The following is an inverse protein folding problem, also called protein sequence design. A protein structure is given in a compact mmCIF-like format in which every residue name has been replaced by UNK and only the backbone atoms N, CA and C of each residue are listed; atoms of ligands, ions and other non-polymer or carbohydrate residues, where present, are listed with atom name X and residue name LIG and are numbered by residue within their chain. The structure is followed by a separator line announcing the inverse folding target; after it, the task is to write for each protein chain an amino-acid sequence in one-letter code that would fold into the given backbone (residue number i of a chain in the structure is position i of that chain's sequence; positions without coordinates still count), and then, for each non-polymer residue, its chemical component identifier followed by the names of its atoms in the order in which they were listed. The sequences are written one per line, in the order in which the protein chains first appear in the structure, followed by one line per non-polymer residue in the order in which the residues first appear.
data_IF_536919365781
#
_entry.id   IF_536919365781
#
_cell.length_a   1.000
_cell.length_b   1.000
_cell.length_c   1.000
_cell.angle_alpha   90.00
_cell.angle_beta   90.00
_cell.angle_gamma   90.00
#
_symmetry.space_group_name_H-M   'P 1'
#
loop_
_entity.id
_entity.type
_entity.pdbx_description
1 polymer ?
#
# COMPACT_ATOMS: atom_id res chain seq x y z
N UNK A 1 -21.59 -6.42 18.26
CA UNK A 1 -21.02 -6.81 17.62
C UNK A 1 -19.78 -6.61 16.87
N UNK A 2 -18.39 -7.23 16.92
CA UNK A 2 -17.23 -6.71 16.03
C UNK A 2 -17.95 -6.74 14.71
N UNK A 3 -17.71 -6.05 13.74
CA UNK A 3 -18.08 -5.49 12.35
C UNK A 3 -16.69 -6.01 11.50
N UNK A 4 -15.26 -6.31 11.79
CA UNK A 4 -13.88 -6.20 11.47
C UNK A 4 -13.44 -6.74 12.28
N UNK A 5 -12.13 -7.73 11.18
CA UNK A 5 -11.09 -8.03 11.65
C UNK A 5 -9.70 -7.52 10.87
N UNK A 6 -8.63 -7.30 11.49
CA UNK A 6 -7.70 -6.60 11.56
C UNK A 6 -6.74 -7.66 11.74
N UNK A 7 -5.57 -8.18 10.25
CA UNK A 7 -4.87 -9.09 10.32
C UNK A 7 -3.40 -8.32 10.30
N UNK A 8 -2.28 -8.86 11.05
CA UNK A 8 -0.83 -8.07 11.52
C UNK A 8 0.16 -9.06 11.05
N UNK A 9 0.31 -9.66 10.06
CA UNK A 9 1.31 -10.39 9.84
C UNK A 9 2.75 -9.80 10.04
N UNK A 10 3.67 -10.64 10.96
CA UNK A 10 5.52 -10.08 11.98
C UNK A 10 6.36 -10.90 11.13
N UNK A 11 7.50 -10.80 11.46
CA UNK A 11 8.49 -11.58 11.29
C UNK A 11 9.71 -10.98 11.65
N UNK A 12 10.61 -11.10 12.75
CA UNK A 12 11.47 -10.81 13.70
C UNK A 12 11.68 -9.43 14.03
N UNK A 13 10.18 -8.65 13.89
CA UNK A 13 10.47 -7.55 14.66
C UNK A 13 9.45 -7.12 15.72
N UNK A 14 10.30 -7.53 16.45
CA UNK A 14 9.33 -7.32 18.18
C UNK A 14 9.24 -5.89 18.37
N UNK A 15 9.86 -4.90 18.10
CA UNK A 15 9.89 -3.53 18.57
C UNK A 15 8.33 -3.14 17.61
N UNK A 16 8.41 -3.28 16.40
CA UNK A 16 7.41 -2.88 15.40
C UNK A 16 6.09 -3.02 15.59
N UNK A 17 6.01 -4.64 15.74
CA UNK A 17 5.02 -5.26 16.26
C UNK A 17 4.51 -4.64 17.52
N UNK A 18 5.48 -4.63 18.95
CA UNK A 18 5.02 -3.68 20.09
C UNK A 18 4.15 -2.12 19.89
N UNK A 19 5.31 -1.68 18.95
CA UNK A 19 4.36 -0.11 18.88
C UNK A 19 3.29 0.39 18.22
N UNK A 20 2.64 -0.69 17.18
CA UNK A 20 2.15 -1.00 16.03
C UNK A 20 0.74 -1.19 16.93
N UNK A 21 0.51 -2.33 17.84
CA UNK A 21 0.15 -3.28 18.79
C UNK A 21 -0.47 -2.26 19.98
N UNK A 22 -0.03 -1.63 20.75
CA UNK A 22 0.27 -0.37 21.82
C UNK A 22 -0.62 0.87 20.84
N UNK A 23 -0.19 1.13 19.81
CA UNK A 23 -0.55 2.36 19.10
C UNK A 23 -2.31 2.29 19.04
N UNK A 24 -2.22 0.63 18.29
CA UNK A 24 -3.97 0.57 17.98
C UNK A 24 -4.23 0.42 19.64
N UNK A 25 -4.10 -0.63 20.28
CA UNK A 25 -4.91 -0.03 22.01
C UNK A 25 -5.04 1.01 22.19
N UNK A 26 -4.37 2.47 21.93
CA UNK A 26 -4.24 3.76 22.73
C UNK A 26 -5.55 4.71 21.84
N UNK A 27 -5.36 3.80 20.64
CA UNK A 27 -6.48 4.35 19.80
C UNK A 27 -7.72 3.95 20.06
N UNK A 28 -7.71 2.61 20.74
CA UNK A 28 -9.07 2.10 21.44
C UNK A 28 -10.09 1.42 20.17
N UNK A 29 -9.37 0.64 19.15
CA UNK A 29 -9.43 0.13 17.92
C UNK A 29 -10.27 -1.15 18.51
N UNK A 30 -11.50 -1.27 18.11
CA UNK A 30 -12.68 -2.68 18.38
C UNK A 30 -12.85 -3.54 17.62
N UNK A 31 -11.74 -3.66 16.54
CA UNK A 31 -11.93 -4.95 15.42
C UNK A 31 -11.17 -6.71 16.73
N UNK A 32 -11.32 -7.18 16.13
CA UNK A 32 -10.76 -8.49 16.13
C UNK A 32 -9.47 -8.10 15.44
N UNK A 33 -8.23 -8.77 16.25
CA UNK A 33 -6.97 -8.28 15.58
C UNK A 33 -6.34 -9.98 15.34
N UNK A 34 -6.12 -10.66 14.51
CA UNK A 34 -5.37 -11.59 14.30
C UNK A 34 -3.31 -11.12 14.13
N UNK A 35 -2.67 -11.88 15.43
CA UNK A 35 -1.66 -11.21 15.04
C UNK A 35 -0.37 -12.60 14.17
N UNK A 36 -0.09 -12.43 13.09
CA UNK A 36 0.59 -13.88 12.35
C UNK A 36 1.79 -13.97 12.58
N UNK A 37 2.70 -14.74 13.39
CA UNK A 37 4.05 -14.64 13.66
C UNK A 37 4.72 -15.71 12.87
N UNK A 38 5.49 -15.47 12.32
CA UNK A 38 6.92 -16.31 11.99
C UNK A 38 7.74 -16.29 12.08
N UNK A 39 8.02 -15.41 13.19
CA UNK A 39 9.07 -15.40 13.81
C UNK A 39 10.24 -16.14 14.18
N UNK A 40 11.70 -15.99 14.84
CA UNK A 40 12.11 -16.91 15.21
C UNK A 40 12.00 -17.06 17.09
N UNK A 41 12.32 -17.87 17.37
CA UNK A 41 11.81 -18.20 19.03
C UNK A 41 12.19 -16.84 19.44
N UNK A 42 13.38 -15.92 20.06
CA UNK A 42 14.10 -15.41 20.99
C UNK A 42 12.56 -13.96 20.85
N UNK A 43 12.28 -13.92 19.03
CA UNK A 43 11.30 -12.60 18.35
C UNK A 43 10.15 -12.86 19.06
N UNK A 44 9.86 -14.39 18.84
CA UNK A 44 8.62 -14.86 19.29
C UNK A 44 8.18 -14.49 20.64
N UNK A 45 9.44 -14.93 21.59
CA UNK A 45 8.85 -14.72 22.92
C UNK A 45 8.81 -13.38 23.24
N UNK A 46 9.42 -12.20 22.75
CA UNK A 46 9.55 -10.87 23.03
C UNK A 46 8.05 -10.47 22.16
N UNK A 47 7.57 -10.73 21.12
CA UNK A 47 5.97 -10.48 20.66
C UNK A 47 5.13 -10.72 21.60
N UNK A 48 5.02 -12.49 22.08
CA UNK A 48 4.40 -12.46 23.11
C UNK A 48 4.06 -11.48 24.26
N UNK A 49 5.47 -11.42 24.89
CA UNK A 49 5.60 -9.98 26.25
C UNK A 49 4.87 -8.98 26.01
N UNK A 50 4.48 -8.34 24.77
CA UNK A 50 4.25 -7.48 23.66
C UNK A 50 2.76 -7.58 23.97
N UNK A 51 2.40 -8.47 23.83
CA UNK A 51 0.60 -9.16 23.74
C UNK A 51 0.06 -8.13 25.45
N UNK A 52 0.88 -8.48 27.01
CA UNK A 52 0.21 -8.29 27.91
C UNK A 52 0.02 -6.53 28.30
N UNK A 53 -1.10 -6.54 28.46
CA UNK A 53 -1.43 -5.36 29.34
C UNK A 53 -2.58 -4.70 27.95
N UNK A 54 -2.89 -4.93 27.17
CA UNK A 54 -3.29 -5.15 25.79
C UNK A 54 -4.88 -5.12 26.29
N UNK A 55 -5.98 -4.12 25.97
CA UNK A 55 -7.27 -4.20 26.05
C UNK A 55 -8.10 -4.91 24.38
N UNK A 56 -6.85 -5.05 23.69
CA UNK A 56 -7.16 -5.21 22.69
C UNK A 56 -7.98 -6.45 22.34
N UNK A 57 -9.33 -7.45 21.85
CA UNK A 57 -9.56 -8.61 21.09
C UNK A 57 -8.75 -9.13 20.00
N UNK A 58 -7.75 -10.30 20.65
CA UNK A 58 -6.37 -10.06 19.66
C UNK A 58 -6.50 -11.48 19.84
N UNK A 59 -5.98 -12.42 18.98
CA UNK A 59 -5.72 -13.73 18.58
C UNK A 59 -3.97 -13.90 18.42
N UNK A 60 -3.15 -14.74 18.97
CA UNK A 60 -1.86 -14.72 18.71
C UNK A 60 -1.75 -16.19 17.87
N UNK A 61 -1.21 -16.08 16.71
CA UNK A 61 -1.01 -17.56 15.58
C UNK A 61 0.28 -17.60 15.30
N UNK A 62 1.11 -18.66 15.80
CA UNK A 62 2.17 -19.04 15.22
C UNK A 62 2.43 -19.74 14.46
N UNK A 63 3.61 -19.77 13.48
CA UNK A 63 3.86 -20.46 11.83
C UNK A 63 5.04 -20.55 11.91
N UNK A 64 5.46 -21.54 11.22
CA UNK A 64 6.74 -22.27 11.03
C UNK A 64 7.75 -20.75 10.46
N UNK A 65 9.07 -20.56 10.90
CA UNK A 65 9.93 -19.60 10.38
C UNK A 65 10.37 -20.10 8.98
N UNK A 66 10.21 -20.50 8.44
CA UNK A 66 10.61 -21.31 6.79
C UNK A 66 8.72 -20.93 5.80
N UNK A 67 7.97 -20.58 6.45
CA UNK A 67 6.46 -20.56 6.06
C UNK A 67 6.57 -19.00 4.91
N UNK A 68 6.04 -19.33 3.60
CA UNK A 68 5.82 -18.59 3.10
C UNK A 68 4.84 -17.29 3.08
N UNK A 69 5.43 -15.49 3.39
CA UNK A 69 4.38 -14.88 3.58
C UNK A 69 2.71 -15.06 3.14
N UNK A 70 3.04 -15.37 1.69
CA UNK A 70 1.23 -15.12 1.04
C UNK A 70 0.98 -16.44 1.64
N UNK A 71 1.45 -17.39 2.30
CA UNK A 71 0.50 -18.87 2.68
C UNK A 71 0.08 -18.52 4.20
N UNK A 72 0.91 -17.49 4.85
CA UNK A 72 0.69 -17.27 6.35
C UNK A 72 -0.56 -16.16 5.90
N UNK A 73 -0.65 -15.02 5.02
CA UNK A 73 -1.64 -14.03 5.32
C UNK A 73 -2.77 -15.09 4.85
N UNK A 74 -3.02 -16.37 3.32
CA UNK A 74 -4.31 -16.52 3.32
C UNK A 74 -4.52 -17.30 4.49
N UNK A 75 -3.40 -18.08 4.99
CA UNK A 75 -4.76 -18.68 6.36
C UNK A 75 -5.31 -17.75 7.64
N UNK A 76 -4.22 -16.67 7.52
CA UNK A 76 -4.85 -15.89 8.84
C UNK A 76 -6.12 -15.13 8.05
N UNK A 77 -6.13 -14.78 6.98
CA UNK A 77 -7.77 -14.71 6.13
C UNK A 77 -8.43 -15.37 6.18
N UNK A 78 -8.40 -16.34 5.81
CA UNK A 78 -9.37 -17.33 6.16
C UNK A 78 -10.01 -17.51 7.29
N UNK A 79 -9.31 -17.33 8.13
CA UNK A 79 -9.58 -17.24 9.77
C UNK A 79 -10.77 -16.41 10.31
N UNK A 80 -10.47 -15.26 9.17
CA UNK A 80 -11.76 -13.72 10.05
C UNK A 80 -13.00 -14.26 9.81
N UNK A 81 -13.63 -13.97 10.74
CA UNK A 81 -15.35 -14.37 10.40
C UNK A 81 -16.25 -13.15 10.69
N UNK A 82 -15.46 -12.19 10.78
CA UNK A 82 -16.31 -11.13 10.43
C UNK A 82 -16.52 -10.58 9.33
N UNK A 83 -17.68 -9.59 9.11
CA UNK A 83 -18.18 -9.14 7.56
C UNK A 83 -16.96 -8.29 7.58
N UNK A 84 -15.75 -7.80 7.43
CA UNK A 84 -15.10 -7.07 6.74
C UNK A 84 -13.54 -7.63 7.35
N UNK A 85 -12.41 -7.45 6.60
CA UNK A 85 -10.78 -7.26 7.12
C UNK A 85 -10.00 -6.61 6.32
N UNK A 86 -9.14 -6.48 6.84
CA UNK A 86 -7.60 -6.12 6.10
C UNK A 86 -6.70 -6.03 6.88
N UNK A 87 -5.52 -6.39 6.05
CA UNK A 87 -3.92 -6.35 6.89
C UNK A 87 -3.55 -4.90 6.91
N UNK A 88 -2.79 -5.03 7.91
CA UNK A 88 -1.89 -3.95 8.24
C UNK A 88 -0.42 -4.96 8.75
N UNK A 89 0.42 -4.14 7.86
CA UNK A 89 2.06 -4.34 8.60
C UNK A 89 2.46 -4.25 9.86
N UNK A 90 3.40 -5.00 10.61
CA UNK A 90 3.68 -4.59 11.45
C UNK A 90 4.57 -3.21 12.38
N UNK A 91 4.92 -2.58 11.09
CA UNK A 91 5.40 -1.24 11.06
C UNK A 91 4.82 -0.10 10.72
N UNK A 92 3.67 -0.55 10.08
CA UNK A 92 2.20 0.62 9.38
C UNK A 92 1.36 0.61 10.51
N UNK A 93 0.97 2.10 10.32
CA UNK A 93 -0.15 2.51 11.54
C UNK A 93 -1.37 2.89 10.96
N UNK A 94 -2.95 1.88 11.36
CA UNK A 94 -3.75 2.06 10.88
C UNK A 94 -4.66 3.25 11.09
N UNK A 95 -5.30 4.14 10.55
CA UNK A 95 -5.87 5.28 11.31
C UNK A 95 -7.63 4.78 11.23
N UNK A 96 -7.93 5.31 12.87
CA UNK A 96 -9.09 4.99 12.94
C UNK A 96 -10.22 5.42 12.11
N UNK A 97 -9.49 6.94 12.13
CA UNK A 97 -10.75 7.13 11.54
C UNK A 97 -10.79 6.91 9.96
N UNK A 98 -10.26 6.79 8.98
CA UNK A 98 -10.14 6.18 7.76
C UNK A 98 -10.65 4.54 7.46
N UNK A 99 -10.55 4.32 8.86
CA UNK A 99 -10.98 2.50 8.63
C UNK A 99 -12.14 2.85 9.02
N UNK A 100 -12.55 3.73 10.06
CA UNK A 100 -14.72 3.80 10.13
C UNK A 100 -15.14 4.51 8.88
N UNK A 101 -14.58 5.34 8.09
CA UNK A 101 -15.28 6.00 6.74
C UNK A 101 -15.44 4.83 5.63
N UNK A 102 -14.23 3.95 5.94
CA UNK A 102 -13.91 2.77 5.19
C UNK A 102 -14.67 2.14 5.27
N UNK A 103 -15.44 1.69 6.29
CA UNK A 103 -16.30 0.93 6.79
C UNK A 103 -17.92 1.67 6.69
N UNK A 104 -18.12 2.58 7.03
CA UNK A 104 -18.87 2.90 6.24
C UNK A 104 -19.68 3.40 4.78
N UNK A 105 -18.53 3.67 4.21
CA UNK A 105 -18.24 3.79 2.73
C UNK A 105 -18.99 1.83 1.94
N UNK A 106 -18.17 1.13 2.82
CA UNK A 106 -18.80 -0.54 2.45
C UNK A 106 -20.59 -0.83 2.96
N UNK A 107 -20.70 -0.46 3.37
CA UNK A 107 -22.10 -0.48 4.07
C UNK A 107 -23.10 0.37 3.07
N UNK A 108 -22.49 1.54 2.60
CA UNK A 108 -23.15 2.33 1.86
C UNK A 108 -22.82 1.88 0.43
N UNK A 109 -22.36 1.03 -0.11
CA UNK A 109 -22.39 0.75 -1.32
C UNK A 109 -21.76 -0.81 -1.51
N UNK A 110 -23.31 -1.74 -2.29
CA UNK A 110 -23.11 -3.11 -2.14
C UNK A 110 -22.41 -3.95 -3.22
N UNK A 111 -22.30 -3.12 -4.36
CA UNK A 111 -21.24 -3.35 -5.00
C UNK A 111 -19.48 -3.19 -4.52
N UNK A 112 -19.30 -2.12 -4.20
CA UNK A 112 -18.10 -2.37 -3.54
C UNK A 112 -17.26 -3.58 -2.60
N UNK A 113 -16.33 -4.30 -2.93
CA UNK A 113 -15.64 -5.13 -2.43
C UNK A 113 -14.55 -4.89 -1.67
N UNK A 114 -13.88 -3.43 -1.96
CA UNK A 114 -12.83 -2.84 -0.97
C UNK A 114 -12.80 -1.16 -0.79
N UNK A 115 -12.64 -0.73 0.46
CA UNK A 115 -12.60 0.97 0.55
C UNK A 115 -11.64 1.06 1.31
N UNK A 116 -10.78 2.31 0.79
CA UNK A 116 -9.72 2.92 2.01
C UNK A 116 -9.13 4.17 1.32
N UNK A 117 -8.39 4.93 2.24
CA UNK A 117 -8.31 6.40 2.38
C UNK A 117 -6.78 6.67 1.57
N UNK A 118 -6.46 7.90 2.37
CA UNK A 118 -5.28 7.99 1.77
C UNK A 118 -3.89 7.44 2.53
N UNK A 119 -3.06 7.07 1.33
CA UNK A 119 -1.66 6.47 2.66
C UNK A 119 -0.52 7.56 2.75
N UNK A 120 0.04 7.84 3.66
CA UNK A 120 1.60 8.69 3.23
C UNK A 120 2.60 8.08 4.34
N UNK A 121 3.61 8.33 3.68
CA UNK A 121 5.04 8.28 4.16
C UNK A 121 5.23 8.29 5.70
N UNK A 122 5.79 8.05 6.41
CA UNK A 122 6.14 8.66 8.22
C UNK A 122 7.53 8.19 8.77
N UNK A 123 8.22 8.87 9.15
CA UNK A 123 9.41 8.21 9.97
C UNK A 123 9.87 9.33 11.15
N UNK A 124 11.60 8.84 11.59
CA UNK A 124 12.13 9.86 12.27
C UNK A 124 13.01 10.27 11.57
N UNK A 125 13.34 10.96 10.84
CA UNK A 125 14.70 11.02 9.63
C UNK A 125 15.60 12.28 10.01
N UNK A 126 15.45 13.28 10.94
CA UNK A 126 16.55 14.04 11.38
C UNK A 126 16.80 13.78 13.41
N UNK A 127 15.82 13.36 14.02
CA UNK A 127 15.71 12.61 15.02
C UNK A 127 14.64 12.06 15.69
N UNK A 128 14.96 11.40 16.59
CA UNK A 128 13.90 10.35 17.34
C UNK A 128 13.06 10.84 18.00
N UNK A 129 12.54 12.16 18.32
CA UNK A 129 11.62 12.45 18.96
C UNK A 129 10.24 13.31 18.02
N UNK A 130 11.14 13.71 16.88
CA UNK A 130 10.01 14.39 15.62
C UNK A 130 9.80 13.35 14.76
N UNK A 131 8.41 13.62 14.60
CA UNK A 131 7.75 12.70 13.52
C UNK A 131 7.84 13.44 12.04
N UNK A 132 8.06 12.75 11.14
CA UNK A 132 8.32 13.38 9.93
C UNK A 132 7.17 12.77 8.87
N UNK A 133 6.39 13.53 7.85
CA UNK A 133 5.24 13.26 7.42
C UNK A 133 5.38 13.53 6.00
N UNK A 134 6.00 12.54 5.19
CA UNK A 134 6.69 13.05 4.20
C UNK A 134 6.37 12.82 2.83
N UNK A 135 5.65 11.93 1.99
CA UNK A 135 4.68 11.74 1.04
C UNK A 135 3.53 10.93 0.55
N UNK A 136 2.73 11.37 0.16
CA UNK A 136 1.08 10.95 -0.09
C UNK A 136 1.70 9.78 -0.93
N UNK A 137 1.49 8.80 -0.65
CA UNK A 137 2.06 7.47 -1.02
C UNK A 137 0.61 7.00 -2.24
N UNK A 138 -0.29 6.76 -1.62
CA UNK A 138 -1.80 6.26 -2.07
C UNK A 138 -3.01 7.14 -2.29
N UNK A 139 -2.93 8.04 -3.21
CA UNK A 139 -4.14 9.13 -2.81
C UNK A 139 -5.08 9.12 -4.33
N UNK A 140 -5.02 8.21 -5.49
CA UNK A 140 -5.81 7.97 -6.55
C UNK A 140 -7.20 7.85 -6.28
N UNK A 141 -8.18 8.45 -7.12
CA UNK A 141 -9.86 8.12 -6.67
C UNK A 141 -10.00 6.79 -6.73
N UNK A 142 -11.42 6.91 -6.56
CA UNK A 142 -12.25 5.18 -6.51
C UNK A 142 -12.21 5.03 -7.62
N UNK A 143 -12.09 3.41 -7.99
CA UNK A 143 -12.15 2.65 -8.92
C UNK A 143 -13.37 1.94 -9.21
N UNK A 144 -14.31 2.36 -9.81
CA UNK A 144 -15.87 2.91 -9.40
C UNK A 144 -16.41 2.22 -10.93
N UNK A 145 -16.00 2.30 -11.91
CA UNK A 145 -16.46 1.98 -13.68
C UNK A 145 -16.86 0.78 -13.19
N UNK A 146 -17.90 0.83 -14.27
CA UNK A 146 -19.05 -0.57 -14.27
C UNK A 146 -18.25 -1.49 -15.24
N UNK A 147 -17.84 -1.46 -15.89
CA UNK A 147 -17.07 -2.57 -16.35
C UNK A 147 -15.82 -2.88 -16.10
N UNK A 148 -15.69 -4.17 -15.55
CA UNK A 148 -14.16 -4.80 -14.98
C UNK A 148 -13.18 -4.18 -15.98
N UNK A 149 -12.99 -4.13 -16.71
CA UNK A 149 -11.69 -3.98 -17.88
C UNK A 149 -11.14 -2.92 -17.22
N UNK A 150 -12.17 -1.83 -17.60
CA UNK A 150 -12.48 -0.48 -17.13
C UNK A 150 -11.46 -0.33 -15.77
N UNK A 151 -11.77 -0.80 -14.82
CA UNK A 151 -11.22 -1.21 -13.79
C UNK A 151 -10.22 -1.53 -13.39
N UNK A 152 -9.46 -2.36 -14.06
CA UNK A 152 -8.31 -3.13 -14.24
C UNK A 152 -7.55 -1.89 -15.03
N UNK A 153 -7.89 -1.49 -16.20
CA UNK A 153 -7.07 -0.32 -16.89
C UNK A 153 -6.90 0.75 -15.88
N UNK A 154 -7.64 1.38 -15.12
CA UNK A 154 -7.81 2.28 -14.12
C UNK A 154 -6.36 1.90 -13.04
N UNK A 155 -6.63 0.59 -12.52
CA UNK A 155 -5.66 0.39 -11.51
C UNK A 155 -3.85 0.73 -12.03
N UNK A 156 -3.69 -0.44 -13.29
CA UNK A 156 -2.64 -0.18 -14.02
C UNK A 156 -2.20 0.89 -14.38
N UNK A 157 -2.78 2.07 -14.64
CA UNK A 157 -2.90 2.97 -15.23
C UNK A 157 -2.19 3.84 -13.86
N UNK A 158 -2.17 3.71 -12.82
CA UNK A 158 -1.47 4.20 -11.70
C UNK A 158 -1.57 3.19 -10.20
N UNK A 159 -0.96 2.42 -10.77
CA UNK A 159 -0.73 1.41 -9.55
C UNK A 159 -0.53 2.05 -8.22
N UNK A 160 -1.60 0.94 -7.76
CA UNK A 160 -1.26 1.63 -5.85
C UNK A 160 -2.17 0.36 -5.53
N UNK A 161 -0.88 -0.38 -4.14
CA UNK A 161 -1.11 -1.37 -3.87
C UNK A 161 -2.82 -1.27 -2.97
N UNK A 162 -3.73 -2.48 -2.98
CA UNK A 162 -4.71 -2.32 -2.57
C UNK A 162 -4.53 -3.27 -1.33
N UNK A 163 -3.53 -3.86 -1.20
CA UNK A 163 -2.88 -5.21 0.14
C UNK A 163 -3.52 -4.88 1.43
N UNK A 164 -3.71 -3.53 1.57
CA UNK A 164 -4.38 -3.06 2.97
C UNK A 164 -5.35 -2.69 3.01
N UNK A 165 -6.21 -2.47 2.20
CA UNK A 165 -7.70 -1.73 2.27
C UNK A 165 -8.59 -2.87 2.75
N UNK A 166 -9.34 -1.85 3.26
CA UNK A 166 -10.63 -2.91 3.62
C UNK A 166 -11.66 -3.93 3.12
N UNK A 167 -11.28 -4.62 3.20
CA UNK A 167 -12.47 -5.61 2.41
C UNK A 167 -13.42 -6.24 2.89
N UNK A 168 -14.33 -6.36 2.14
CA UNK A 168 -15.73 -7.91 2.33
C UNK A 168 -14.58 -8.74 2.72
N UNK A 169 -14.76 -9.51 3.77
CA UNK A 169 -14.00 -10.83 4.23
C UNK A 169 -14.28 -11.93 3.24
N UNK A 170 -15.31 -12.28 2.92
CA UNK A 170 -15.82 -12.82 1.35
C UNK A 170 -14.53 -12.77 0.13
N UNK A 171 -14.62 -11.80 -0.12
CA UNK A 171 -13.80 -11.38 -1.34
C UNK A 171 -12.45 -11.29 -1.38
N UNK A 172 -11.75 -10.90 0.19
CA UNK A 172 -10.35 -11.01 0.37
C UNK A 172 -10.10 -12.34 0.87
N UNK A 173 -10.43 -13.00 1.12
CA UNK A 173 -10.59 -15.01 0.64
C UNK A 173 -10.49 -15.80 -0.33
N UNK A 174 -11.61 -14.84 -1.05
CA UNK A 174 -11.68 -15.51 -2.74
C UNK A 174 -10.39 -15.01 -3.15
N UNK A 175 -9.99 -13.52 -3.17
CA UNK A 175 -8.46 -13.26 -4.03
C UNK A 175 -7.64 -14.07 -3.22
N UNK A 176 -7.30 -14.08 -2.10
CA UNK A 176 -6.00 -15.11 -1.31
C UNK A 176 -5.89 -16.46 -2.27
N UNK A 177 -7.09 -17.02 -2.55
CA UNK A 177 -7.29 -18.16 -2.72
C UNK A 177 -6.58 -18.67 -4.12
N UNK A 178 -6.61 -17.66 -4.76
CA UNK A 178 -6.10 -17.40 -6.54
C UNK A 178 -4.56 -17.32 -6.45
N UNK A 179 -3.95 -16.31 -5.15
CA UNK A 179 -2.65 -15.92 -5.21
C UNK A 179 -1.71 -17.20 -4.69
N UNK A 180 -2.31 -18.22 -4.36
CA UNK A 180 -1.34 -19.61 -3.61
C UNK A 180 -0.83 -20.36 -5.28
N UNK A 181 -1.32 -19.77 -6.40
CA UNK A 181 -1.00 -20.77 -7.70
C UNK A 181 -0.30 -20.19 -7.95
N UNK A 182 0.07 -18.75 -8.00
CA UNK A 182 1.13 -17.58 -8.65
C UNK A 182 2.37 -18.06 -8.01
N UNK A 183 3.83 -18.11 -8.93
CA UNK A 183 4.76 -17.83 -8.44
C UNK A 183 5.71 -16.52 -8.52
N UNK A 184 6.55 -16.36 -7.78
CA UNK A 184 7.18 -14.81 -7.65
C UNK A 184 6.58 -14.16 -7.38
N UNK A 185 7.05 -12.97 -6.50
CA UNK A 185 6.78 -11.67 -5.62
C UNK A 185 5.80 -10.98 -6.21
N UNK A 186 6.39 -10.50 -7.58
CA UNK A 186 6.05 -9.34 -8.21
C UNK A 186 4.64 -9.66 -8.91
N UNK A 187 4.51 -10.83 -9.28
CA UNK A 187 3.25 -11.22 -9.80
C UNK A 187 1.95 -11.35 -8.87
N UNK A 188 2.33 -11.88 -7.43
CA UNK A 188 1.49 -11.74 -6.40
C UNK A 188 1.11 -10.76 -5.81
N UNK A 189 1.66 -9.39 -5.75
CA UNK A 189 1.31 -8.37 -5.54
C UNK A 189 0.61 -7.96 -6.32
N UNK A 190 0.88 -7.69 -7.97
CA UNK A 190 -0.06 -6.95 -9.08
C UNK A 190 -1.25 -8.04 -8.89
N UNK A 191 -1.44 -8.95 -8.40
CA UNK A 191 -2.92 -10.08 -8.38
C UNK A 191 -3.89 -9.83 -7.74
N UNK A 192 -2.89 -9.29 -6.47
CA UNK A 192 -3.89 -9.09 -4.86
C UNK A 192 -4.29 -7.39 -5.21
N UNK A 193 -3.56 -6.70 -6.00
CA UNK A 193 -4.67 -5.71 -6.39
C UNK A 193 -5.66 -5.83 -7.42
N UNK A 194 -5.30 -6.53 -8.81
CA UNK A 194 -5.88 -6.26 -10.04
C UNK A 194 -7.45 -7.72 -9.95
N UNK A 195 -7.50 -8.48 -8.73
CA UNK A 195 -8.20 -9.47 -8.84
C UNK A 195 -9.68 -8.44 -7.89
N UNK A 196 -9.76 -7.78 -7.16
CA UNK A 196 -10.46 -6.96 -6.37
C UNK A 196 -11.08 -5.68 -7.46
N UNK A 197 -10.49 -5.22 -8.17
CA UNK A 197 -11.10 -4.53 -9.23
C UNK A 197 -11.41 -4.91 -10.43
N UNK A 198 -11.16 -6.34 -10.89
CA UNK A 198 -12.11 -7.55 -11.39
C UNK A 198 -13.42 -7.50 -10.73
N UNK A 199 -13.61 -7.85 -9.96
CA UNK A 199 -14.13 -8.37 -8.64
C UNK A 199 -15.91 -7.39 -8.76
N UNK A 200 -15.13 -6.26 -8.21
CA UNK A 200 -16.34 -5.28 -8.00
C UNK A 200 -15.41 -4.02 -8.20
N UNK A 201 -16.20 -2.99 -7.32
CA UNK A 201 -15.58 -1.57 -7.04
C UNK A 201 -14.81 -1.58 -6.18
N UNK A 202 -13.45 -0.51 -6.14
CA UNK A 202 -12.46 -0.03 -4.99
C UNK A 202 -13.23 1.35 -4.47
N UNK A 203 -13.33 1.80 -3.37
CA UNK A 203 -13.73 3.39 -3.28
C UNK A 203 -12.62 3.72 -2.42
N UNK A 204 -12.15 4.81 -3.27
CA UNK A 204 -11.29 5.93 -2.06
C UNK A 204 -12.08 6.57 -1.07
N UNK A 205 -11.74 6.82 0.11
CA UNK A 205 -12.43 7.84 1.35
C UNK A 205 -11.65 8.92 1.33
N UNK A 206 -12.24 9.68 1.98
CA UNK A 206 -11.41 11.69 1.33
C UNK A 206 -10.64 11.37 3.03
N UNK A 207 -10.17 10.46 3.76
CA UNK A 207 -9.72 10.18 4.92
C UNK A 207 -8.25 9.92 4.95
N UNK A 208 -7.02 10.35 5.91
CA UNK A 208 -6.19 9.34 6.36
C UNK A 208 -6.93 8.04 6.56
N UNK A 209 -5.58 7.26 6.07
CA UNK A 209 -6.30 5.59 6.32
C UNK A 209 -5.04 4.94 6.58
N UNK A 210 -3.89 5.02 6.85
CA UNK A 210 -2.35 4.65 7.28
C UNK A 210 -1.24 5.55 6.57
N UNK A 211 -0.59 5.10 8.04
CA UNK A 211 1.05 5.47 7.64
C UNK A 211 1.96 4.39 7.72
N UNK A 212 2.97 4.80 6.48
CA UNK A 212 3.95 3.81 6.37
C UNK A 212 4.96 4.15 6.56
N UNK A 213 5.62 3.46 7.37
CA UNK A 213 6.81 3.48 7.65
C UNK A 213 7.73 3.72 7.05
N UNK A 214 8.78 4.52 6.81
CA UNK A 214 10.12 4.81 5.37
C UNK A 214 10.71 3.13 5.47
N UNK A 215 10.94 2.46 4.49
CA UNK A 215 11.52 1.34 4.38
C UNK A 215 13.12 1.41 5.15
N UNK A 216 13.82 0.51 5.73
CA UNK A 216 15.11 0.99 6.61
C UNK A 216 15.90 0.13 5.79
N UNK A 217 15.86 0.03 4.20
CA UNK A 217 16.80 0.00 3.02
C UNK A 217 17.05 -1.84 2.82
N UNK A 218 16.11 -2.83 3.01
CA UNK A 218 16.08 -4.15 2.83
C UNK A 218 15.22 -4.09 1.01
N UNK A 219 14.18 -3.03 0.57
CA UNK A 219 13.90 -3.36 -0.72
C UNK A 219 14.72 -3.80 -1.67
N UNK A 220 15.97 -3.23 -1.29
CA UNK A 220 17.23 -3.77 -2.95
C UNK A 220 17.70 -4.99 -2.78
N UNK A 221 17.25 -5.75 -1.68
CA UNK A 221 17.77 -7.28 -1.75
C UNK A 221 16.73 -8.19 -2.41
N UNK A 222 15.23 -7.53 -2.32
CA UNK A 222 14.27 -8.61 -3.35
C UNK A 222 14.92 -8.62 -4.62
N UNK A 223 14.95 -9.92 -5.05
CA UNK A 223 14.86 -10.65 -6.45
C UNK A 223 13.99 -10.64 -6.82
N UNK A 224 13.44 -10.39 -8.25
CA UNK A 224 12.34 -10.88 -9.23
C UNK A 224 11.04 -10.17 -8.65
N UNK A 225 11.93 -9.09 -8.03
CA UNK A 225 10.48 -7.71 -7.97
C UNK A 225 10.09 -6.90 -8.37
N UNK A 226 10.97 -6.32 -9.36
CA UNK A 226 11.03 -5.13 -10.37
C UNK A 226 11.02 -5.85 -11.85
N UNK A 227 9.97 -5.73 -12.64
CA UNK A 227 10.27 -6.08 -13.94
C UNK A 227 11.08 -6.28 -14.83
N UNK A 228 11.71 -4.85 -14.65
CA UNK A 228 13.27 -4.31 -15.05
C UNK A 228 14.10 -5.35 -14.71
N UNK A 229 14.35 -5.63 -13.44
CA UNK A 229 15.28 -6.64 -12.99
C UNK A 229 14.87 -7.93 -13.47
N UNK A 230 13.89 -8.02 -13.35
CA UNK A 230 13.54 -9.78 -13.60
C UNK A 230 13.82 -9.86 -15.18
N UNK A 231 13.67 -9.06 -15.91
CA UNK A 231 13.71 -9.24 -17.20
C UNK A 231 15.06 -9.74 -17.57
N UNK A 232 15.85 -8.51 -17.05
CA UNK A 232 17.30 -8.89 -17.37
C UNK A 232 18.30 -10.10 -16.63
N UNK A 233 17.43 -10.33 -15.85
CA UNK A 233 18.19 -11.87 -15.32
C UNK A 233 17.64 -13.05 -15.85
N UNK A 234 16.17 -13.40 -15.96
CA UNK A 234 15.36 -14.09 -16.96
C UNK A 234 14.24 -13.82 -17.81
N UNK A 235 14.15 -13.03 -18.84
CA UNK A 235 13.20 -12.38 -19.69
C UNK A 235 12.29 -13.45 -19.90
N UNK A 236 12.56 -15.16 -20.22
CA UNK A 236 11.70 -16.06 -20.50
C UNK A 236 10.90 -16.75 -19.22
N UNK A 237 11.82 -16.76 -18.26
CA UNK A 237 10.83 -16.69 -16.74
C UNK A 237 9.45 -15.37 -16.46
N UNK A 238 10.16 -14.11 -16.54
CA UNK A 238 9.16 -13.22 -16.71
C UNK A 238 7.68 -13.05 -17.23
N UNK A 239 8.03 -13.72 -18.96
CA UNK A 239 7.04 -13.43 -19.86
C UNK A 239 6.11 -14.72 -19.21
N UNK A 240 6.62 -15.92 -18.82
CA UNK A 240 6.51 -17.74 -18.67
C UNK A 240 5.37 -17.06 -17.32
N UNK A 241 5.84 -16.50 -16.64
CA UNK A 241 4.94 -15.81 -14.96
C UNK A 241 4.22 -15.10 -15.22
N UNK A 242 3.96 -13.87 -16.28
CA UNK A 242 2.81 -13.12 -16.97
C UNK A 242 1.87 -14.01 -17.57
N UNK A 243 2.22 -14.99 -18.30
CA UNK A 243 1.46 -15.78 -18.84
C UNK A 243 0.54 -16.42 -18.01
N UNK A 244 0.92 -17.05 -16.81
CA UNK A 244 0.66 -17.52 -15.89
C UNK A 244 -0.53 -16.95 -15.04
N UNK A 245 -0.32 -15.79 -14.59
CA UNK A 245 -0.87 -14.28 -14.34
C UNK A 245 -2.38 -13.94 -14.47
N UNK A 246 -2.09 -13.81 -16.35
CA UNK A 246 -2.56 -13.24 -17.05
C UNK A 246 -4.03 -14.39 -17.11
N UNK A 247 -3.55 -16.15 -16.88
CA UNK A 247 -4.69 -17.08 -17.06
C UNK A 247 -5.48 -16.70 -15.55
N UNK A 248 -4.94 -16.67 -14.65
CA UNK A 248 -5.35 -16.34 -13.45
C UNK A 248 -6.64 -15.68 -13.02
N UNK A 249 -5.69 -14.38 -14.06
CA UNK A 249 -7.52 -13.17 -14.02
C UNK A 249 -8.57 -13.12 -15.26
N UNK A 250 -8.28 -14.08 -16.49
CA UNK A 250 -9.07 -14.75 -16.74
C UNK A 250 -9.94 -15.62 -16.29
N UNK A 251 -9.52 -16.25 -15.99
CA UNK A 251 -10.41 -17.51 -14.67
C UNK A 251 -11.32 -16.72 -13.68
N UNK A 252 -11.04 -15.87 -12.92
CA UNK A 252 -11.37 -14.99 -12.12
C UNK A 252 -12.63 -13.71 -12.90
N UNK A 253 -12.48 -13.79 -14.16
CA UNK A 253 -12.99 -13.01 -14.90
C UNK A 253 -14.60 -14.55 -15.44
N UNK A 254 -13.91 -14.96 -16.19
CA UNK A 254 -15.02 -16.06 -16.38
C UNK A 254 -16.22 -16.58 -15.10
N UNK A 255 -15.37 -16.72 -13.84
CA UNK A 255 -16.27 -17.22 -12.69
C UNK A 255 -17.27 -15.80 -12.60
N UNK A 256 -16.67 -14.97 -12.03
CA UNK A 256 -17.39 -13.95 -12.04
C UNK A 256 -18.19 -13.30 -13.10
N UNK A 257 -18.53 -13.39 -14.09
CA UNK A 257 -19.20 -13.06 -15.05
C UNK A 257 -19.75 -14.32 -16.57
N UNK A 258 -20.34 -14.75 -15.81
CA UNK A 258 -20.42 -16.30 -16.62
C UNK A 258 -21.19 -16.46 -17.61
N UNK A 259 -22.05 -15.11 -17.76
CA UNK A 259 -22.93 -14.72 -18.93
C UNK A 259 -21.54 -13.92 -20.00
N UNK A 260 -20.42 -14.14 -19.86
CA UNK A 260 -19.74 -13.61 -21.00
C UNK A 260 -19.51 -14.76 -22.15
N UNK A 261 -19.50 -14.42 -23.21
CA UNK A 261 -19.12 -15.53 -24.59
C UNK A 261 -17.90 -15.53 -24.76
N UNK A 262 -17.39 -16.32 -25.28
CA UNK A 262 -15.95 -16.75 -25.84
C UNK A 262 -15.39 -15.46 -26.34
N UNK A 263 -16.10 -14.73 -27.22
CA UNK A 263 -15.74 -13.77 -28.02
C UNK A 263 -15.30 -12.25 -27.27
N UNK A 264 -16.12 -11.94 -25.68
CA UNK A 264 -16.16 -11.38 -25.44
C UNK A 264 -14.87 -11.41 -24.25
N UNK A 265 -14.61 -12.71 -23.64
CA UNK A 265 -13.46 -13.40 -23.21
C UNK A 265 -12.06 -13.57 -23.95
N UNK A 266 -12.31 -13.54 -25.21
CA UNK A 266 -10.72 -13.38 -25.97
C UNK A 266 -10.40 -11.96 -26.38
N UNK A 267 -11.27 -10.84 -26.25
CA UNK A 267 -11.46 -9.09 -26.50
C UNK A 267 -10.78 -9.23 -24.99
N UNK A 268 -11.20 -9.50 -23.94
CA UNK A 268 -10.67 -9.27 -22.47
C UNK A 268 -9.01 -9.83 -22.39
N UNK A 269 -8.78 -10.65 -23.06
CA UNK A 269 -7.56 -11.21 -22.93
C UNK A 269 -6.33 -10.26 -24.14
N UNK A 270 -6.87 -9.69 -24.86
CA UNK A 270 -5.85 -9.31 -25.44
C UNK A 270 -5.81 -7.52 -25.46
N UNK A 271 -7.27 -7.00 -24.33
CA UNK A 271 -6.96 -5.94 -23.75
C UNK A 271 -6.14 -6.28 -22.45
N UNK A 272 -6.15 -6.80 -21.53
CA UNK A 272 -5.56 -6.94 -20.84
C UNK A 272 -3.61 -7.18 -21.01
N UNK A 273 -3.78 -7.79 -21.69
CA UNK A 273 -2.58 -8.27 -22.59
C UNK A 273 -1.52 -6.71 -22.99
N UNK A 274 -2.39 -5.64 -23.21
CA UNK A 274 -2.11 -4.36 -23.85
C UNK A 274 -2.48 -3.27 -22.35
N UNK A 275 -3.23 -3.72 -21.63
CA UNK A 275 -3.07 -2.89 -19.96
C UNK A 275 -1.88 -3.46 -19.25
N UNK A 276 -1.16 -4.15 -19.46
CA UNK A 276 -0.11 -5.02 -18.86
C UNK A 276 1.18 -4.66 -19.62
N UNK A 277 0.98 -4.27 -21.18
CA UNK A 277 2.16 -4.09 -21.62
C UNK A 277 2.09 -2.46 -21.60
N UNK A 278 1.38 -1.62 -21.29
CA UNK A 278 1.51 0.04 -20.66
C UNK A 278 2.53 -0.06 -19.45
N UNK A 279 1.66 -1.34 -18.82
CA UNK A 279 1.85 -1.07 -17.13
C UNK A 279 3.68 -1.64 -17.89
N UNK A 280 3.74 -2.25 -18.37
CA UNK A 280 5.58 -2.75 -18.20
C UNK A 280 6.38 -1.78 -18.65
N UNK A 281 6.08 -1.09 -19.97
CA UNK A 281 6.81 -0.36 -20.45
C UNK A 281 7.00 0.80 -19.64
N UNK A 282 6.24 1.52 -18.90
CA UNK A 282 6.51 2.38 -18.25
C UNK A 282 7.69 1.85 -17.19
N UNK A 283 7.66 0.72 -16.54
CA UNK A 283 8.95 0.12 -15.94
C UNK A 283 10.22 0.00 -16.48
N UNK A 284 10.30 0.26 -18.15
CA UNK A 284 11.76 0.04 -18.66
C UNK A 284 11.88 1.43 -19.19
N UNK A 285 12.42 2.15 -18.34
CA UNK A 285 12.88 3.65 -18.76
C UNK A 285 13.81 3.52 -19.54
N UNK A 286 14.14 4.48 -20.75
CA UNK A 286 15.44 3.92 -21.64
C UNK A 286 16.52 4.52 -20.91
N UNK A 287 16.40 5.46 -19.74
CA UNK A 287 17.93 5.91 -18.78
C UNK A 287 18.23 4.67 -18.06
N UNK A 288 17.55 3.83 -17.47
CA UNK A 288 18.17 2.42 -16.77
C UNK A 288 18.13 1.56 -17.73
N UNK A 289 17.66 1.25 -18.75
CA UNK A 289 18.18 -0.02 -19.48
C UNK A 289 19.53 0.77 -20.66
N UNK A 290 19.32 1.79 -20.77
CA UNK A 290 21.22 2.70 -21.43
C UNK A 290 21.81 2.27 -20.07
N UNK A 291 22.05 2.77 -18.99
CA UNK A 291 22.84 2.27 -17.59
C UNK A 291 22.92 0.98 -17.69
N UNK A 292 22.16 -0.37 -17.83
CA UNK A 292 22.16 -1.98 -17.53
C UNK A 292 23.13 -1.90 -18.77
N UNK A 293 22.79 -1.69 -20.05
CA UNK A 293 23.35 -2.07 -21.52
C UNK A 293 24.81 -1.62 -21.49
N UNK A 294 25.33 -0.39 -21.15
CA UNK A 294 26.53 -0.29 -20.86
C UNK A 294 27.50 -0.89 -19.63
N UNK A 295 26.69 -1.16 -18.70
CA UNK A 295 27.63 -1.91 -17.70
C UNK A 295 27.64 -3.38 -18.19
N UNK A 296 26.77 -4.12 -19.08
CA UNK A 296 26.40 -5.59 -19.53
C UNK A 296 28.07 -5.50 -20.59
N UNK A 297 28.09 -4.48 -21.05
CA UNK A 297 28.80 -4.36 -22.33
C UNK A 297 30.65 -4.42 -21.99
N UNK A 298 30.31 -4.12 -20.68
CA UNK A 298 31.80 -3.23 -20.42
C UNK A 298 31.99 -5.04 -18.70
N UNK A 299 31.36 -5.89 -18.90
CA UNK A 299 31.70 -7.20 -18.14
C UNK A 299 31.18 -6.93 -17.03
N UNK A 300 30.26 -6.11 -16.20
CA UNK A 300 29.48 -6.41 -14.63
C UNK A 300 28.64 -6.77 -14.34
N UNK A 301 28.81 -7.73 -13.55
CA UNK A 301 27.30 -8.69 -13.32
C UNK A 301 26.27 -7.63 -12.67
N UNK A 302 25.06 -8.41 -13.30
CA UNK A 302 23.63 -7.71 -12.72
C UNK A 302 23.45 -7.47 -11.55
N UNK A 303 24.57 -8.04 -10.39
CA UNK A 303 24.39 -7.84 -9.00
C UNK A 303 24.95 -6.67 -8.67
N UNK A 304 26.07 -6.35 -9.21
CA UNK A 304 26.60 -5.56 -8.74
C UNK A 304 26.19 -3.84 -9.26
N UNK A 305 25.72 -3.64 -10.67
CA UNK A 305 25.34 -2.86 -11.12
C UNK A 305 23.50 -2.53 -10.98
N UNK A 306 22.56 -3.28 -10.76
CA UNK A 306 21.32 -2.93 -10.23
C UNK A 306 21.41 -2.47 -9.05
N UNK A 307 22.29 -2.61 -7.84
CA UNK A 307 22.21 -2.53 -6.57
C UNK A 307 22.95 -0.67 -6.56
N UNK A 308 23.51 -0.33 -8.00
CA UNK A 308 24.79 0.85 -8.32
C UNK A 308 23.46 2.44 -8.04
N UNK A 309 24.16 3.12 -7.58
CA UNK A 309 22.92 4.18 -6.86
C UNK A 309 23.07 4.81 -8.73
N UNK A 310 24.10 4.87 -9.85
CA UNK A 310 23.94 5.03 -10.96
C UNK A 310 22.40 4.68 -11.59
N UNK A 311 21.92 3.13 -11.07
CA UNK A 311 21.20 2.87 -11.67
C UNK A 311 19.42 3.24 -10.99
N UNK A 312 19.91 2.65 -9.32
CA UNK A 312 18.70 3.21 -8.26
C UNK A 312 18.33 4.52 -8.52
N UNK A 313 19.19 5.86 -8.94
CA UNK A 313 18.43 6.83 -9.10
C UNK A 313 17.97 6.98 -10.58
N UNK A 314 18.05 6.50 -11.41
CA UNK A 314 17.56 6.56 -12.82
C UNK A 314 16.01 5.93 -12.58
N UNK A 315 16.19 4.72 -11.62
CA UNK A 315 14.71 3.95 -11.79
C UNK A 315 13.56 5.24 -10.77
N UNK A 316 14.17 5.74 -9.83
CA UNK A 316 13.61 6.50 -8.88
C UNK A 316 13.02 7.90 -9.56
N UNK A 317 13.51 8.23 -10.80
CA UNK A 317 13.59 9.53 -11.53
C UNK A 317 12.70 9.22 -12.31
N UNK A 318 12.60 7.75 -12.99
CA UNK A 318 12.04 7.84 -13.93
C UNK A 318 10.01 7.06 -12.86
N UNK A 319 10.31 7.01 -12.00
CA UNK A 319 8.99 6.23 -11.20
C UNK A 319 8.51 7.88 -10.85
N UNK A 320 8.99 9.04 -10.81
CA UNK A 320 8.12 9.98 -10.09
C UNK A 320 7.64 10.97 -11.10
N UNK A 321 7.89 10.65 -12.62
CA UNK A 321 7.69 10.96 -13.84
C UNK A 321 6.76 10.22 -14.17
N UNK A 322 6.88 9.05 -14.45
CA UNK A 322 5.45 8.00 -14.63
C UNK A 322 4.42 8.08 -13.95
N UNK A 323 4.18 8.84 -12.92
CA UNK A 323 3.22 8.49 -11.75
C UNK A 323 2.96 9.97 -11.24
N UNK A 324 3.17 10.77 -12.18
CA UNK A 324 2.89 12.41 -11.53
C UNK A 324 1.76 12.54 -12.54
N UNK A 325 0.51 12.91 -11.43
CA UNK A 325 -0.69 13.46 -12.27
C UNK A 325 -0.53 15.12 -13.23
N UNK A 326 -1.02 15.50 -13.74
CA UNK A 326 -0.83 16.66 -13.96
C UNK A 326 -1.34 18.01 -13.29
N UNK A 327 -0.31 18.97 -12.83
CA UNK A 327 -0.31 19.85 -12.15
C UNK A 327 -2.07 20.89 -12.61
N UNK A 328 -2.67 21.01 -10.99
CA UNK A 328 -3.91 21.77 -11.07
C UNK A 328 -3.68 22.95 -11.33
N UNK A 329 -4.67 23.76 -11.30
CA UNK A 329 -4.98 25.16 -11.54
C UNK A 329 -4.96 25.94 -10.39
N UNK A 330 -5.51 25.30 -9.30
CA UNK A 330 -5.58 26.03 -8.00
C UNK A 330 -4.25 25.69 -6.80
N UNK A 331 -3.57 26.54 -6.10
CA UNK A 331 -2.72 26.16 -5.73
C UNK A 331 -2.81 25.31 -4.08
N UNK A 332 -2.31 24.41 -3.66
CA UNK A 332 -3.32 22.88 -2.67
C UNK A 332 -2.92 23.73 -1.22
N UNK A 333 -1.89 24.80 -1.03
CA UNK A 333 -1.57 25.18 0.13
C UNK A 333 -2.66 26.31 0.97
N UNK A 334 -3.71 27.19 -0.34
CA UNK A 334 -4.42 27.73 0.60
C UNK A 334 -5.75 26.94 1.71
N UNK A 335 -5.50 25.14 1.85
CA UNK A 335 -6.71 25.06 2.58
C UNK A 335 -5.86 24.35 4.01
N UNK A 336 -5.16 24.35 4.00
CA UNK A 336 -4.41 23.74 5.19
C UNK A 336 -3.92 24.59 5.60
N UNK A 337 -3.69 26.52 5.71
CA UNK A 337 -2.97 27.15 5.99
C UNK A 337 -3.40 27.00 7.81
N UNK A 338 -5.34 26.95 7.94
CA UNK A 338 -5.79 27.25 9.39
C UNK A 338 -4.91 25.95 10.37
N UNK A 339 -4.21 24.87 9.53
CA UNK A 339 -3.94 23.84 10.44
C UNK A 339 -1.89 24.09 10.95
N UNK A 340 -1.91 25.16 10.80
CA UNK A 340 -0.31 25.71 11.04
C UNK A 340 -0.40 26.50 11.30
N UNK A 341 0.36 27.43 12.42
CA UNK A 341 0.79 28.20 12.63
C UNK A 341 0.55 29.81 12.15
N UNK A 342 0.40 30.71 12.78
CA UNK A 342 -0.11 31.82 11.51
C UNK A 342 1.56 32.10 11.07
N UNK A 343 1.26 32.97 9.88
CA UNK A 343 2.42 33.13 9.48
C UNK A 343 3.19 31.90 8.30
N UNK A 344 2.94 30.42 8.82
CA UNK A 344 3.49 29.45 7.64
C UNK A 344 2.91 29.19 6.49
N UNK A 345 1.91 29.68 5.78
CA UNK A 345 1.72 29.95 4.83
C UNK A 345 0.84 31.33 4.73
N UNK A 346 1.16 31.99 3.88
CA UNK A 346 0.71 33.25 3.65
C UNK A 346 -0.96 33.09 2.74
N UNK A 347 -1.30 34.09 2.63
CA UNK A 347 -2.81 34.67 2.33
C UNK A 347 -2.88 34.40 0.60
N UNK A 348 -1.86 34.53 -0.10
CA UNK A 348 -1.58 33.72 -1.40
C UNK A 348 -1.66 32.23 -1.35
N UNK A 349 -1.87 31.63 -0.27
CA UNK A 349 -0.73 30.08 -0.69
C UNK A 349 0.22 29.59 -0.58
N UNK A 350 1.36 30.69 -0.32
CA UNK A 350 2.66 30.29 -0.61
C UNK A 350 3.39 30.08 0.76
N UNK A 351 3.97 28.72 0.70
CA UNK A 351 4.15 27.76 1.82
C UNK A 351 5.99 28.97 2.05
N UNK A 352 6.30 29.71 3.33
CA UNK A 352 7.28 30.31 3.28
C UNK A 352 8.73 29.83 3.39
N UNK A 353 8.91 28.53 3.98
CA UNK A 353 9.48 27.33 4.18
C UNK A 353 9.18 25.93 4.00
N UNK A 354 10.08 25.10 3.81
CA UNK A 354 9.74 23.56 4.44
C UNK A 354 10.63 23.21 5.02
N UNK A 355 10.32 22.39 5.82
CA UNK A 355 8.94 21.54 6.51
C UNK A 355 7.85 22.34 7.21
N UNK A 356 7.05 21.95 7.20
CA UNK A 356 5.79 22.71 7.97
C UNK A 356 6.27 22.24 9.70
N UNK A 357 6.04 22.97 10.37
CA UNK A 357 5.77 22.50 11.55
C UNK A 357 4.28 22.49 12.38
N UNK A 358 3.79 21.35 13.23
CA UNK A 358 3.16 21.29 14.23
C UNK A 358 3.30 20.65 15.34
N UNK A 359 2.95 21.65 16.36
CA UNK A 359 3.17 20.93 17.70
C UNK A 359 1.96 20.36 18.78
N UNK A 360 2.00 19.27 19.04
CA UNK A 360 1.04 18.81 20.09
C UNK A 360 1.72 18.89 21.40
N UNK A 361 0.59 18.61 22.29
CA UNK A 361 1.65 18.31 24.07
C UNK A 361 2.19 17.06 23.70
N UNK A 362 2.34 16.09 23.04
CA UNK A 362 2.87 15.22 22.78
C UNK A 362 4.54 15.29 21.99
N UNK A 363 4.30 15.72 20.85
CA UNK A 363 5.45 15.83 19.93
C UNK A 363 5.59 17.11 18.83
N UNK A 364 6.27 17.20 18.22
CA UNK A 364 6.54 17.82 17.08
C UNK A 364 6.24 17.28 15.82
N UNK A 365 5.71 17.41 14.57
CA UNK A 365 5.36 17.06 13.32
C UNK A 365 6.17 17.48 12.60
N UNK A 366 6.65 17.65 11.35
CA UNK A 366 7.26 18.13 10.41
C UNK A 366 6.57 17.55 8.87
N UNK A 367 5.75 18.33 8.54
CA UNK A 367 5.15 17.93 7.18
C UNK A 367 5.96 18.38 6.31
N UNK A 368 6.41 17.20 4.93
CA UNK A 368 7.05 17.75 3.63
C UNK A 368 6.54 18.41 2.98
N UNK A 369 6.68 18.89 1.95
CA UNK A 369 6.08 19.60 0.75
C UNK A 369 4.91 18.39 -0.31
N UNK A 370 6.10 17.08 -0.16
CA UNK A 370 5.54 15.75 -0.86
C UNK A 370 4.35 15.11 -0.68
N UNK A 371 4.13 15.50 0.49
CA UNK A 371 2.96 15.35 1.56
C UNK A 371 1.59 15.74 0.77
N UNK A 372 1.93 17.12 0.37
CA UNK A 372 1.20 17.61 0.33
C UNK A 372 1.31 18.70 -1.43
N UNK A 373 1.13 17.98 -2.24
CA UNK A 373 2.08 17.85 -3.91
C UNK A 373 0.83 18.80 -4.55
N UNK A 374 1.03 19.49 -5.24
CA UNK A 374 0.03 20.45 -5.85
C UNK A 374 -0.70 19.35 -6.81
N UNK A 375 0.44 18.30 -7.57
CA UNK A 375 -0.49 17.59 -8.35
C UNK A 375 -1.57 17.08 -8.11
N UNK A 376 -1.75 16.57 -6.27
CA UNK A 376 -2.61 16.04 -5.27
C UNK A 376 -4.03 16.82 -5.66
N UNK A 377 -3.79 18.31 -5.85
CA UNK A 377 -5.43 18.80 -5.85
C UNK A 377 -5.90 18.62 -7.10
N UNK A 378 -7.68 18.69 -6.14
CA UNK A 378 -8.68 17.88 -6.79
C UNK A 378 -8.90 16.74 -6.83
N UNK A 379 -7.65 15.76 -5.90
CA UNK A 379 -8.05 14.64 -5.76
C UNK A 379 -7.95 13.89 -4.49
N UNK A 380 -7.05 15.06 -3.46
CA UNK A 380 -6.73 14.93 -2.36
C UNK A 380 -7.56 16.40 -1.56
N UNK A 381 -8.60 15.62 -1.09
CA UNK A 381 -9.45 16.93 -0.54
C UNK A 381 -9.22 16.71 1.24
N UNK A 382 -7.94 17.14 1.78
CA UNK A 382 -7.31 17.71 3.21
C UNK A 382 -7.93 19.27 3.86
N UNK A 383 -8.38 18.88 4.88
CA UNK A 383 -8.91 20.25 5.40
C UNK A 383 -8.03 20.32 7.12
N UNK A 384 -7.82 21.36 7.67
CA UNK A 384 -7.31 22.09 9.14
C UNK A 384 -7.80 20.76 9.93
N UNK A 385 -9.31 20.28 10.11
CA UNK A 385 -9.65 19.43 10.82
C UNK A 385 -8.92 17.89 10.76
N UNK A 386 -8.84 17.78 9.61
CA UNK A 386 -8.23 16.37 9.18
C UNK A 386 -6.46 16.22 9.53
N UNK A 387 -6.11 17.71 9.40
CA UNK A 387 -4.67 17.58 10.01
C UNK A 387 -4.82 17.63 11.36
N UNK A 388 -5.19 18.02 11.73
CA UNK A 388 -5.49 18.29 13.56
C UNK A 388 -5.88 16.85 14.28
N UNK A 389 -7.10 16.14 13.24
CA UNK A 389 -7.08 15.08 14.06
C UNK A 389 -5.61 13.68 13.74
N UNK A 390 -5.43 14.10 12.64
CA UNK A 390 -4.44 13.21 11.97
C UNK A 390 -3.31 13.25 13.51
N UNK A 391 -2.79 14.34 13.59
CA UNK A 391 -1.56 14.49 14.77
C UNK A 391 -2.50 13.82 16.44
N UNK A 392 -3.29 14.17 16.64
CA UNK A 392 -4.49 13.55 17.47
C UNK A 392 -4.19 11.83 17.51
N UNK A 393 -4.22 12.04 16.78
CA UNK A 393 -4.09 9.66 16.54
C UNK A 393 -3.13 9.97 16.27
N UNK A 394 -1.39 10.34 15.85
CA UNK A 394 -0.47 9.97 15.84
C UNK A 394 0.05 10.18 17.17
N UNK A 395 -0.50 11.27 18.14
CA UNK A 395 0.16 11.29 19.52
C UNK A 395 0.20 9.93 20.17
N UNK A 396 -1.01 8.77 20.16
CA UNK A 396 -0.84 7.71 20.53
C UNK A 396 0.24 6.35 19.98
N UNK A 397 1.23 7.04 19.01
CA UNK A 397 2.08 6.79 18.81
C UNK A 397 3.32 6.14 20.05
N UNK A 398 3.46 5.22 20.46
CA UNK A 398 4.47 5.46 22.08
C UNK A 398 5.81 5.71 21.51
N UNK A 399 6.62 6.44 22.08
CA UNK A 399 8.21 6.76 22.16
C UNK A 399 8.66 5.42 22.19
N UNK A 400 9.91 5.71 21.32
CA UNK A 400 11.40 4.46 21.76
C UNK A 400 11.49 4.50 23.27
#
# INVERSE_FOLDING_TARGET
MTLHTLIIPTYNRPSDLTRNLRFLDAQGLRSKVLVLDSSAPEARAANQAALADLRLDLEYIEYPVTLHPFDKFADGIGRAQTPYASLCADDDLLLLEGLQASLAALEAEPEAVCAHGYYFLFGFLQDAQNMDLTTMLYASPSIDAADPIARLDRLMASYQALTYGVFRTGVLQEVYGFLGRLGGLMFRELLSGALPVLRGKVLRVPEFYMARQHATGDDAKRTRWHPTEWFMRDAPELLGAYVEYRGVLLEALHRWTPDADAARMAVWQRTIDVIHLRYLARHFPDAVVDVAVDHEIHGMGIDDYWSSPKLQNSLLEAHNNSFAPPPAATPLACWIASAFPAGAIDARGHVGAWPLVRTTEVRHYRFYGSLIDERLSGVVEIDAAQIRQLCRSLDAYPPD
#
